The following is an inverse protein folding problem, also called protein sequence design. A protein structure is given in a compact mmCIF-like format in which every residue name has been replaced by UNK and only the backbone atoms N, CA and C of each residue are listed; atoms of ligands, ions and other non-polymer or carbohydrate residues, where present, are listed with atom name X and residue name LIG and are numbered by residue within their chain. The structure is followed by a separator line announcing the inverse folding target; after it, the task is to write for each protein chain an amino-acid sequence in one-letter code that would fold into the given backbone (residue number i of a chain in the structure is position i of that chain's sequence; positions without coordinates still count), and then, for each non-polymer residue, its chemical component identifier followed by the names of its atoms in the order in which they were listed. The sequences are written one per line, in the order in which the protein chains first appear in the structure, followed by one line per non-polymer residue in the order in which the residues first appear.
data_IF_689046826819
#
_entry.id   IF_689046826819
#
_cell.length_a   1.000
_cell.length_b   1.000
_cell.length_c   1.000
_cell.angle_alpha   90.00
_cell.angle_beta   90.00
_cell.angle_gamma   90.00
#
_symmetry.space_group_name_H-M   'P 1'
#
loop_
_entity.id
_entity.type
_entity.pdbx_description
1 polymer ?
#
# COMPACT_ATOMS: atom_id res chain seq x y z
N UNK A 1 -2.86 -0.78 11.39
CA UNK A 1 -2.53 0.36 12.72
C UNK A 1 -3.28 1.66 11.89
N UNK A 2 -3.34 2.61 12.57
CA UNK A 2 -3.79 4.00 12.00
C UNK A 2 -1.87 4.57 11.61
N UNK A 3 -2.17 5.03 9.73
CA UNK A 3 -1.05 5.72 9.68
C UNK A 3 -1.39 6.78 9.28
N UNK A 4 -0.13 8.08 9.59
CA UNK A 4 -0.53 9.10 9.18
C UNK A 4 0.82 9.11 7.93
N UNK A 5 0.26 8.96 6.60
CA UNK A 5 1.22 9.16 5.48
C UNK A 5 1.71 10.41 4.73
N UNK A 6 2.48 10.57 4.84
CA UNK A 6 3.69 12.03 4.68
C UNK A 6 4.14 12.00 3.61
N UNK A 7 4.71 11.02 3.05
CA UNK A 7 5.69 10.65 1.88
C UNK A 7 5.27 8.56 1.26
N UNK A 8 6.42 9.18 -0.08
CA UNK A 8 6.65 7.74 -0.64
C UNK A 8 7.31 7.01 0.16
N UNK A 9 6.76 5.46 0.40
CA UNK A 9 6.96 4.41 0.97
C UNK A 9 8.29 3.45 0.05
N UNK A 10 9.36 2.97 0.65
CA UNK A 10 10.19 2.24 -0.51
C UNK A 10 9.36 0.75 -1.10
N UNK A 11 9.60 0.68 -2.26
CA UNK A 11 8.77 -0.56 -2.37
C UNK A 11 9.54 -1.85 -2.07
N UNK A 12 8.47 -2.76 -1.65
CA UNK A 12 8.36 -3.79 -0.68
C UNK A 12 7.44 -4.89 -1.43
N UNK A 13 7.81 -5.93 -0.83
CA UNK A 13 6.73 -7.31 -1.42
C UNK A 13 6.49 -8.14 0.30
N UNK A 14 5.28 -9.01 0.56
CA UNK A 14 4.98 -9.47 1.14
C UNK A 14 4.76 -11.19 0.68
N UNK A 15 5.43 -12.24 0.84
CA UNK A 15 5.17 -13.37 0.57
C UNK A 15 4.07 -13.95 1.42
N UNK A 16 3.97 -13.85 2.93
CA UNK A 16 2.97 -14.51 3.38
C UNK A 16 1.75 -14.02 3.42
N UNK A 17 1.54 -12.89 3.13
CA UNK A 17 0.17 -12.28 3.77
C UNK A 17 -0.22 -10.87 2.77
N UNK A 18 -1.46 -10.42 2.35
CA UNK A 18 -1.88 -9.70 1.70
C UNK A 18 -2.20 -8.13 2.65
N UNK A 19 -1.87 -6.89 2.02
CA UNK A 19 -1.89 -5.68 2.77
C UNK A 19 -2.99 -4.77 2.47
N UNK A 20 -3.66 -4.55 3.27
CA UNK A 20 -5.08 -3.88 3.37
C UNK A 20 -5.20 -2.32 3.70
N UNK A 21 -5.08 -1.77 3.09
CA UNK A 21 -5.54 -0.63 2.95
C UNK A 21 -7.07 0.52 3.22
N UNK A 22 -7.19 1.13 3.86
CA UNK A 22 -8.36 1.92 3.81
C UNK A 22 -8.14 3.31 4.03
N UNK A 23 -8.41 4.18 2.93
CA UNK A 23 -8.24 5.26 3.66
C UNK A 23 -9.05 6.15 4.09
N UNK A 24 -9.04 6.61 4.82
CA UNK A 24 -9.49 7.48 6.19
C UNK A 24 -9.76 8.68 5.33
N UNK A 25 -9.19 9.89 5.39
CA UNK A 25 -8.63 11.19 5.15
C UNK A 25 -7.50 11.29 3.85
N UNK A 26 -8.07 11.93 2.88
CA UNK A 26 -6.98 12.35 1.79
C UNK A 26 -6.97 11.63 0.40
N UNK A 27 -5.46 11.51 -0.28
CA UNK A 27 -5.35 10.74 -1.38
C UNK A 27 -4.22 9.63 -0.77
N UNK A 28 -4.40 8.19 -1.40
CA UNK A 28 -3.50 7.35 -1.59
C UNK A 28 -2.89 6.74 -2.72
N UNK A 29 -1.74 7.16 -3.49
CA UNK A 29 -1.88 5.88 -4.41
C UNK A 29 -1.59 4.70 -4.06
N UNK A 30 -1.50 3.55 -4.33
CA UNK A 30 -0.80 1.80 -4.39
C UNK A 30 -0.19 2.73 -6.18
N UNK A 31 1.15 1.74 -5.96
CA UNK A 31 1.57 1.42 -7.26
C UNK A 31 2.77 0.26 -7.18
N UNK A 32 1.99 -0.76 -8.07
CA UNK A 32 2.53 -1.88 -8.04
C UNK A 32 3.45 -2.19 -9.58
N UNK A 33 4.39 -2.80 -8.83
CA UNK A 33 5.03 -3.87 -10.28
C UNK A 33 4.02 -5.04 -11.21
N UNK A 34 4.04 -4.77 -12.41
CA UNK A 34 3.35 -5.93 -13.28
C UNK A 34 4.55 -6.41 -13.61
N UNK A 35 4.23 -7.87 -14.39
CA UNK A 35 4.96 -9.10 -14.85
C UNK A 35 5.86 -8.47 -15.83
N UNK A 36 4.82 -7.47 -16.90
CA UNK A 36 5.92 -7.35 -17.94
C UNK A 36 7.05 -5.87 -17.90
N UNK A 37 7.26 -5.61 -16.07
CA UNK A 37 8.02 -4.62 -15.55
C UNK A 37 7.74 -3.09 -15.46
N UNK A 38 6.42 -2.76 -15.73
CA UNK A 38 5.99 -1.51 -15.71
C UNK A 38 5.14 -1.53 -14.10
N UNK A 39 4.88 0.13 -14.07
CA UNK A 39 4.10 -0.31 -13.12
C UNK A 39 2.61 0.38 -13.29
N UNK A 40 1.59 0.03 -12.57
CA UNK A 40 0.58 -0.02 -12.48
C UNK A 40 0.21 1.00 -11.08
N UNK A 41 -0.59 1.72 -11.07
CA UNK A 41 -1.49 2.91 -10.41
C UNK A 41 -2.57 2.51 -10.02
N UNK A 42 -2.88 2.91 -8.43
CA UNK A 42 -4.08 2.63 -8.20
C UNK A 42 -4.74 3.74 -7.15
N UNK A 43 -5.52 4.83 -7.36
CA UNK A 43 -5.83 6.04 -6.51
C UNK A 43 -6.83 5.59 -5.84
N UNK A 44 -7.14 5.86 -4.24
CA UNK A 44 -7.55 5.58 -3.39
C UNK A 44 -7.82 7.23 -2.78
N UNK A 45 -9.27 7.72 -2.61
CA UNK A 45 -9.58 8.74 -1.84
C UNK A 45 -10.13 7.82 -0.44
N UNK A 46 -10.58 9.02 0.04
CA UNK A 46 -11.33 8.89 1.65
C UNK A 46 -12.47 7.93 1.39
N UNK A 47 -12.75 6.84 2.31
CA UNK A 47 -13.67 5.28 1.96
C UNK A 47 -13.01 4.45 1.51
N UNK A 48 -12.12 4.87 0.74
CA UNK A 48 -11.45 3.51 -0.67
C UNK A 48 -11.07 2.48 0.16
N UNK A 49 -11.58 1.42 -0.12
CA UNK A 49 -10.43 0.32 0.30
C UNK A 49 -9.74 -0.59 -0.58
N UNK A 50 -8.57 -0.96 -0.70
CA UNK A 50 -7.85 -1.55 -1.53
C UNK A 50 -6.65 -2.63 -0.50
N UNK A 51 -6.91 -3.78 -1.80
CA UNK A 51 -6.25 -5.23 -0.87
C UNK A 51 -4.91 -5.03 -2.36
N UNK A 52 -3.34 -5.79 -1.42
CA UNK A 52 -2.51 -5.13 -2.14
C UNK A 52 -2.25 -7.40 -2.23
N UNK A 53 -2.55 -7.59 -2.98
CA UNK A 53 -2.24 -9.53 -3.15
C UNK A 53 -0.84 -9.56 -2.96
N UNK A 54 -0.61 -10.41 -1.75
CA UNK A 54 0.74 -11.15 -1.33
C UNK A 54 1.38 -11.48 -2.61
N UNK A 55 2.88 -11.27 -2.42
CA UNK A 55 4.02 -11.61 -3.31
C UNK A 55 3.83 -10.32 -4.64
N UNK A 56 3.12 -9.21 -4.26
CA UNK A 56 2.94 -7.98 -5.47
C UNK A 56 4.27 -7.23 -4.95
N UNK A 57 4.76 -6.93 -5.45
CA UNK A 57 6.06 -5.50 -5.33
C UNK A 57 5.36 -4.11 -5.64
N UNK A 58 5.21 -3.60 -4.09
CA UNK A 58 4.09 -2.56 -4.24
C UNK A 58 4.70 -1.70 -3.88
N UNK A 59 4.40 0.00 -3.63
CA UNK A 59 4.55 0.78 -2.72
C UNK A 59 3.77 1.70 -2.45
N UNK A 60 3.05 2.10 -0.96
CA UNK A 60 2.48 3.42 -1.12
C UNK A 60 2.88 4.50 -1.22
N UNK A 61 2.32 5.81 -2.19
CA UNK A 61 2.61 6.91 -2.35
C UNK A 61 1.58 8.13 -2.31
N UNK A 62 1.78 9.08 -1.50
CA UNK A 62 1.06 10.12 -0.66
C UNK A 62 1.41 11.09 -1.98
N UNK A 63 0.56 12.51 -1.96
CA UNK A 63 0.52 13.51 -2.55
C UNK A 63 -0.08 14.61 -1.76
N UNK A 64 1.08 15.11 -0.38
CA UNK A 64 0.85 14.95 0.37
C UNK A 64 0.72 14.14 1.94
N UNK A 65 -0.33 14.57 2.20
CA UNK A 65 -0.62 13.96 3.91
C UNK A 65 -2.32 12.68 3.16
N UNK A 66 -2.13 11.70 4.31
CA UNK A 66 -2.97 10.98 3.97
C UNK A 66 -3.63 9.99 5.59
N UNK A 67 -4.32 9.94 5.77
CA UNK A 67 -4.63 8.97 7.25
C UNK A 67 -5.57 7.88 6.54
N UNK A 68 -4.56 6.49 6.73
CA UNK A 68 -5.32 5.37 6.21
C UNK A 68 -5.23 4.37 7.48
N UNK A 69 -6.14 3.44 7.23
CA UNK A 69 -5.38 2.21 8.38
C UNK A 69 -4.67 1.28 6.90
N UNK A 70 -3.49 0.46 7.66
CA UNK A 70 -2.89 -0.71 7.03
C UNK A 70 -3.04 -2.14 8.43
N UNK A 71 -3.77 -2.80 7.57
CA UNK A 71 -4.35 -3.56 8.18
C UNK A 71 -3.13 -4.87 7.67
N UNK A 72 -2.32 -5.43 8.59
CA UNK A 72 -1.32 -6.61 8.17
C UNK A 72 -1.05 -7.28 9.56
N UNK A 73 -0.34 -8.25 9.38
CA UNK A 73 -0.13 -9.12 10.28
C UNK A 73 0.99 -8.25 11.77
N UNK A 74 1.15 -8.61 12.86
CA UNK A 74 1.75 -7.87 13.40
C UNK A 74 2.99 -9.12 13.43
N UNK A 75 3.60 -9.61 12.76
CA UNK A 75 4.74 -10.55 12.30
C UNK A 75 5.05 -9.40 11.02
N UNK A 76 6.00 -9.40 10.97
CA UNK A 76 6.63 -8.86 10.13
C UNK A 76 7.20 -9.97 8.60
N UNK A 77 6.11 -10.11 7.80
CA UNK A 77 6.72 -11.22 6.89
C UNK A 77 7.91 -10.96 6.29
N UNK A 78 8.39 -12.15 5.88
CA UNK A 78 9.61 -12.20 5.02
C UNK A 78 9.68 -10.86 3.73
N UNK A 79 10.85 -9.97 4.05
CA UNK A 79 10.36 -9.13 2.85
C UNK A 79 11.72 -9.94 2.13
N UNK A 80 11.62 -9.98 0.95
CA UNK A 80 12.35 -10.76 -0.08
C UNK A 80 13.44 -9.21 -0.86
#
# INVERSE_FOLDING_TARGET
MVTLGEKTYPWHTHVDFDDIFLVIQGQLTIEMRTEAGGIERVSLGSGDLFVVPRGVEHRPVTDGSAYFLLIEPTVQGRID
#
